data_IF_725402195271
#
_entry.id   IF_725402195271
#
_cell.length_a   1.000
_cell.length_b   1.000
_cell.length_c   1.000
_cell.angle_alpha   90.00
_cell.angle_beta   90.00
_cell.angle_gamma   90.00
#
_symmetry.space_group_name_H-M   'P 1'
#
loop_
_entity.id
_entity.type
_entity.pdbx_description
1 polymer ?
#
# COMPACT_ATOMS: atom_id res chain seq x y z
N UNK A 1 -9.68 -20.00 -4.12
CA UNK A 1 -10.77 -19.28 -3.00
C UNK A 1 -10.55 -18.14 -2.74
N UNK A 2 -11.79 -17.81 -3.05
CA UNK A 2 -12.20 -16.32 -2.80
C UNK A 2 -11.69 -15.90 -1.14
N UNK A 3 -11.11 -14.85 -0.89
CA UNK A 3 -10.15 -14.17 0.48
C UNK A 3 -11.62 -13.59 0.75
N UNK A 4 -11.77 -13.78 1.93
CA UNK A 4 -12.98 -13.88 3.09
C UNK A 4 -12.66 -11.71 2.92
N UNK A 5 -11.34 -11.43 3.43
CA UNK A 5 -10.84 -9.99 3.58
C UNK A 5 -11.06 -9.43 1.96
N UNK A 6 -11.05 -9.97 0.79
CA UNK A 6 -11.17 -9.01 -0.52
C UNK A 6 -12.66 -9.33 -1.12
N UNK A 7 -13.85 -9.95 0.07
CA UNK A 7 -15.02 -9.18 0.17
C UNK A 7 -15.42 -8.53 1.17
N UNK A 8 -14.71 -7.82 1.49
CA UNK A 8 -14.81 -6.72 2.74
C UNK A 8 -14.40 -5.35 1.98
N UNK A 9 -13.55 -5.64 0.54
CA UNK A 9 -13.28 -4.41 0.40
C UNK A 9 -14.09 -3.41 -1.06
N UNK A 10 -14.41 -2.79 -0.77
CA UNK A 10 -15.40 -1.76 -1.23
C UNK A 10 -14.39 -1.74 -2.64
N UNK A 11 -15.27 -1.88 -4.05
CA UNK A 11 -14.76 -1.34 -5.37
C UNK A 11 -14.47 -0.11 -5.25
N UNK A 12 -13.06 0.17 -5.44
CA UNK A 12 -12.84 1.56 -5.10
C UNK A 12 -12.36 2.50 -7.03
N UNK A 13 -12.54 1.16 -7.93
CA UNK A 13 -11.61 1.28 -9.37
C UNK A 13 -11.84 2.43 -9.94
N UNK A 14 -13.27 2.67 -9.98
CA UNK A 14 -13.62 4.18 -10.45
C UNK A 14 -13.23 5.40 -10.41
N UNK A 15 -12.78 5.45 -8.50
CA UNK A 15 -12.48 6.82 -8.45
C UNK A 15 -11.05 7.22 -8.39
N UNK A 16 -11.28 8.60 -8.68
CA UNK A 16 -10.02 9.22 -9.19
C UNK A 16 -9.29 10.33 -7.79
N UNK A 17 -8.93 10.21 -6.86
CA UNK A 17 -8.70 11.30 -6.01
C UNK A 17 -7.39 11.68 -6.66
N UNK A 18 -7.08 12.73 -6.21
CA UNK A 18 -6.36 13.83 -6.77
C UNK A 18 -4.54 13.35 -6.51
N UNK A 19 -4.57 12.34 -5.73
CA UNK A 19 -3.00 11.76 -5.39
C UNK A 19 -3.11 10.49 -4.54
N UNK A 20 -2.21 9.75 -5.09
CA UNK A 20 -1.95 7.99 -4.49
C UNK A 20 -0.64 8.21 -3.31
N UNK A 21 -0.32 7.81 -2.64
CA UNK A 21 0.31 7.25 -1.28
C UNK A 21 0.33 5.58 -0.98
N UNK A 22 1.38 5.11 -1.27
CA UNK A 22 1.72 3.75 -0.82
C UNK A 22 1.88 3.97 0.28
N UNK A 23 1.44 3.54 1.00
CA UNK A 23 1.22 2.88 2.44
C UNK A 23 2.72 1.53 3.36
N UNK A 24 3.36 1.87 3.18
CA UNK A 24 4.27 0.48 3.24
C UNK A 24 3.69 -0.25 4.92
N UNK A 25 4.04 -1.38 4.63
CA UNK A 25 3.53 -2.60 5.94
C UNK A 25 3.98 -1.91 7.46
N UNK A 26 4.94 -0.87 7.72
CA UNK A 26 5.65 -0.45 9.05
C UNK A 26 4.87 0.80 9.20
N UNK A 27 3.97 1.70 8.74
CA UNK A 27 3.75 2.75 7.80
C UNK A 27 2.10 3.36 8.28
N UNK A 28 1.58 2.17 9.06
CA UNK A 28 0.05 2.08 9.24
C UNK A 28 -0.30 2.99 10.26
N UNK A 29 0.28 3.94 10.47
CA UNK A 29 -0.76 5.00 11.63
C UNK A 29 -1.00 6.06 10.34
N UNK A 30 -2.45 6.42 10.87
CA UNK A 30 -2.74 7.40 9.84
C UNK A 30 -2.13 8.72 9.77
N UNK A 31 -2.19 9.59 10.78
CA UNK A 31 -1.35 10.81 11.05
C UNK A 31 0.45 10.80 9.85
N UNK A 32 1.04 9.57 9.71
CA UNK A 32 2.18 9.25 8.62
C UNK A 32 1.59 9.78 7.12
N UNK A 33 0.22 10.31 6.87
CA UNK A 33 -0.17 10.47 5.59
C UNK A 33 0.02 12.02 6.20
N UNK A 34 0.81 12.78 4.85
CA UNK A 34 1.15 14.01 5.12
C UNK A 34 0.18 14.62 4.41
N UNK A 35 -1.39 14.43 4.09
CA UNK A 35 -2.46 14.97 4.07
C UNK A 35 -3.83 14.22 5.23
N UNK A 36 -3.01 13.69 5.96
CA UNK A 36 -4.38 13.52 7.06
C UNK A 36 -5.30 14.77 7.76
N UNK A 37 -4.82 15.90 7.97
CA UNK A 37 -6.05 17.24 7.94
C UNK A 37 -6.81 17.58 6.50
N UNK A 38 -6.67 17.03 5.51
CA UNK A 38 -7.47 17.22 4.14
C UNK A 38 -8.42 16.30 3.54
N UNK A 39 -9.31 16.72 3.16
CA UNK A 39 -10.64 15.67 2.52
C UNK A 39 -10.08 13.59 2.62
N UNK A 40 -10.45 13.01 3.24
CA UNK A 40 -10.14 11.36 2.57
C UNK A 40 -10.09 11.28 1.34
N UNK A 41 -11.21 11.34 0.49
CA UNK A 41 -11.82 11.04 -0.63
C UNK A 41 -10.63 11.96 -1.60
N UNK A 42 -9.88 12.90 -1.47
CA UNK A 42 -8.71 13.34 -2.28
C UNK A 42 -7.38 12.38 -2.08
N UNK A 43 -7.09 11.54 -1.43
CA UNK A 43 -6.20 11.12 -0.73
C UNK A 43 -6.08 9.40 -1.12
N UNK A 44 -6.08 8.64 -2.34
CA UNK A 44 -5.73 7.65 -2.38
C UNK A 44 -4.77 6.50 -1.94
N UNK A 45 -5.23 5.27 -1.50
CA UNK A 45 -4.28 4.69 -0.84
C UNK A 45 -3.83 3.44 -1.11
N UNK A 46 -2.44 3.10 -1.37
CA UNK A 46 -2.24 1.98 -2.07
C UNK A 46 -1.82 0.56 -0.98
N UNK A 47 -2.03 -0.27 -1.02
CA UNK A 47 -1.31 -1.41 -0.07
C UNK A 47 -1.07 -2.41 -0.77
N UNK A 48 0.46 -3.42 -0.50
CA UNK A 48 1.06 -4.14 -1.44
C UNK A 48 1.30 -5.67 -0.31
N UNK A 49 0.98 -6.47 -0.79
CA UNK A 49 1.00 -7.64 -0.03
C UNK A 49 2.41 -8.21 -1.42
N UNK A 50 3.56 -8.52 -1.02
CA UNK A 50 4.50 -8.92 -1.93
C UNK A 50 5.17 -9.96 -1.24
N UNK A 51 4.52 -11.40 -2.26
CA UNK A 51 5.40 -12.67 -2.05
C UNK A 51 7.14 -12.55 -2.00
N UNK A 52 7.41 -12.15 -2.66
CA UNK A 52 8.85 -11.73 -3.15
C UNK A 52 9.69 -11.35 -1.15
N UNK A 53 8.58 -10.21 -1.21
CA UNK A 53 9.06 -9.64 0.20
C UNK A 53 8.81 -10.38 1.32
N UNK A 54 8.11 -11.01 1.41
CA UNK A 54 7.36 -12.27 2.33
C UNK A 54 8.84 -12.96 2.21
N UNK A 55 9.01 -13.46 1.34
CA UNK A 55 10.26 -14.79 1.11
C UNK A 55 11.76 -14.24 1.56
N UNK A 56 12.01 -12.69 1.25
CA UNK A 56 13.51 -12.24 1.08
C UNK A 56 14.13 -12.42 2.30
N UNK A 57 13.52 -12.94 3.41
CA UNK A 57 13.78 -13.64 4.79
C UNK A 57 13.02 -14.59 5.12
N UNK A 58 13.86 -15.57 6.19
CA UNK A 58 13.27 -16.94 6.80
C UNK A 58 12.72 -15.65 7.61
N UNK A 59 11.29 -14.72 7.60
CA UNK A 59 10.67 -14.57 8.91
C UNK A 59 9.97 -15.50 9.39
N UNK A 60 10.09 -15.33 10.66
CA UNK A 60 8.72 -16.00 11.89
C UNK A 60 7.38 -15.69 11.38
N UNK A 61 7.03 -16.91 11.11
CA UNK A 61 5.34 -17.09 10.72
C UNK A 61 4.58 -16.21 11.47
N UNK A 62 4.68 -16.09 12.81
CA UNK A 62 3.60 -14.89 13.42
C UNK A 62 4.29 -13.48 13.07
N UNK A 63 5.30 -13.38 12.39
CA UNK A 63 5.30 -11.87 11.90
C UNK A 63 5.12 -11.55 11.35
N UNK A 64 4.88 -12.22 10.18
CA UNK A 64 4.45 -12.37 8.87
C UNK A 64 3.06 -11.59 8.75
N UNK A 65 2.06 -12.87 9.44
CA UNK A 65 0.67 -13.45 10.21
C UNK A 65 0.47 -11.96 10.37
N UNK A 66 1.09 -11.33 11.55
CA UNK A 66 0.46 -9.67 12.36
C UNK A 66 0.69 -9.02 10.80
N UNK A 67 2.00 -8.71 10.33
CA UNK A 67 1.83 -7.76 8.79
C UNK A 67 1.19 -7.54 8.50
N UNK A 68 0.89 -8.70 7.41
CA UNK A 68 -0.04 -9.39 6.87
C UNK A 68 -1.65 -8.55 7.33
N UNK A 69 -2.05 -8.61 8.53
CA UNK A 69 -2.88 -8.80 8.95
C UNK A 69 -3.51 -7.23 9.23
N UNK A 70 -2.31 -7.06 10.07
CA UNK A 70 -2.34 -5.36 10.22
C UNK A 70 -2.84 -4.61 8.98
N UNK A 71 -2.33 -4.76 7.96
CA UNK A 71 -1.90 -4.04 6.75
C UNK A 71 -3.40 -4.24 6.09
N UNK A 72 -4.09 -5.44 5.97
CA UNK A 72 -5.69 -5.82 5.20
C UNK A 72 -6.68 -4.74 6.32
N UNK A 73 -6.48 -4.92 7.58
CA UNK A 73 -7.37 -4.04 8.86
C UNK A 73 -7.30 -2.40 8.39
N UNK A 74 -5.73 -2.00 8.17
CA UNK A 74 -5.84 -0.68 8.42
C UNK A 74 -6.40 -0.57 6.37
N UNK A 75 -6.26 -1.00 5.47
CA UNK A 75 -7.07 -1.18 4.18
C UNK A 75 -8.92 -0.96 4.27
N UNK A 76 -9.20 -1.82 5.13
CA UNK A 76 -10.67 -1.50 5.86
C UNK A 76 -10.85 -0.60 6.52
N UNK A 77 -10.16 -0.20 7.46
CA UNK A 77 -10.17 1.27 8.13
C UNK A 77 -10.19 2.27 7.31
N UNK A 78 -9.01 2.54 6.22
CA UNK A 78 -8.92 3.64 5.62
C UNK A 78 -10.63 3.51 4.36
N UNK A 79 -10.85 2.76 3.96
CA UNK A 79 -12.16 2.66 3.11
C UNK A 79 -12.94 3.13 3.99
N UNK A 80 -13.30 2.87 5.52
CA UNK A 80 -14.07 3.26 6.04
C UNK A 80 -14.18 4.81 6.54
N UNK A 81 -12.94 5.45 6.69
CA UNK A 81 -12.91 6.80 7.14
C UNK A 81 -13.04 7.70 5.75
N UNK A 82 -13.14 6.74 4.46
CA UNK A 82 -13.67 7.22 2.73
C UNK A 82 -12.28 7.74 1.87
N UNK A 83 -10.96 7.33 2.13
CA UNK A 83 -10.28 7.22 1.21
C UNK A 83 -10.50 6.39 0.50
N UNK A 84 -10.19 6.49 -1.08
CA UNK A 84 -10.08 5.63 -2.05
C UNK A 84 -9.21 4.21 -2.29
N UNK A 85 -9.09 3.23 -1.84
CA UNK A 85 -8.01 2.34 -1.80
C UNK A 85 -7.69 1.21 -2.87
N UNK A 86 -6.70 1.17 -3.28
CA UNK A 86 -5.86 0.34 -4.04
C UNK A 86 -5.61 -1.03 -3.13
N UNK A 87 -5.91 -2.12 -3.26
CA UNK A 87 -5.23 -3.18 -2.45
C UNK A 87 -4.46 -4.32 -3.44
N UNK A 88 -3.09 -4.37 -3.63
CA UNK A 88 -2.52 -5.24 -4.56
C UNK A 88 -1.59 -6.24 -4.22
N UNK A 89 -1.79 -7.71 -4.56
CA UNK A 89 -1.39 -9.31 -4.83
C UNK A 89 -0.20 -8.78 -5.53
N UNK A 90 1.07 -9.42 -5.07
CA UNK A 90 2.02 -9.50 -6.30
C UNK A 90 3.14 -10.38 -5.72
N UNK A 91 3.49 -10.83 -7.30
CA UNK A 91 4.92 -12.05 -6.92
C UNK A 91 5.83 -10.86 -6.98
N UNK A 92 5.87 -9.66 -7.35
CA UNK A 92 7.22 -8.89 -7.43
C UNK A 92 7.27 -7.92 -6.37
N UNK A 93 8.46 -7.10 -6.39
CA UNK A 93 8.97 -6.52 -5.15
C UNK A 93 7.97 -5.34 -5.16
N UNK A 94 8.19 -4.20 -4.24
CA UNK A 94 7.37 -3.15 -3.99
C UNK A 94 7.42 -1.73 -5.39
N UNK A 95 8.98 -1.82 -5.92
CA UNK A 95 9.53 -0.93 -6.65
C UNK A 95 8.55 -1.54 -8.27
N UNK A 96 8.69 -2.59 -8.56
CA UNK A 96 8.20 -3.03 -9.76
C UNK A 96 6.54 -2.85 -9.62
N UNK A 97 5.80 -3.10 -8.40
CA UNK A 97 4.72 -3.02 -8.45
C UNK A 97 3.93 -1.43 -8.75
N UNK A 98 4.98 -0.55 -8.08
CA UNK A 98 4.17 0.86 -8.07
C UNK A 98 4.78 1.36 -9.48
N UNK A 99 5.59 0.69 -9.55
CA UNK A 99 6.00 1.27 -10.81
C UNK A 99 5.10 0.99 -12.39
N UNK A 100 4.28 -0.52 -11.92
CA UNK A 100 3.24 -0.83 -13.31
C UNK A 100 1.69 -0.59 -12.68
N UNK A 101 1.77 0.15 -11.30
CA UNK A 101 0.46 0.82 -11.19
C UNK A 101 0.54 2.07 -11.41
N UNK A 102 1.68 3.20 -11.61
CA UNK A 102 1.87 4.47 -11.50
C UNK A 102 1.56 4.75 -13.76
N UNK A 103 1.60 3.24 -14.30
CA UNK A 103 1.06 3.93 -15.46
C UNK A 103 -0.43 3.86 -15.50
N UNK A 104 -0.81 3.36 -14.31
CA UNK A 104 -2.47 3.66 -14.72
C UNK A 104 -3.20 5.15 -13.87
N UNK A 105 -2.67 5.07 -12.59
CA UNK A 105 -2.96 5.74 -11.99
C UNK A 105 -1.94 7.34 -11.81
N UNK A 106 -0.93 7.31 -12.72
CA UNK A 106 0.03 8.55 -12.43
C UNK A 106 0.89 8.49 -11.21
N UNK A 107 1.32 9.74 -11.17
CA UNK A 107 2.66 9.57 -9.78
C UNK A 107 1.91 9.28 -9.03
N UNK A 108 2.84 8.33 -7.66
CA UNK A 108 2.68 7.32 -6.85
C UNK A 108 3.42 8.06 -5.68
N UNK A 109 2.78 8.85 -4.65
CA UNK A 109 3.99 9.04 -4.13
C UNK A 109 4.12 8.34 -2.26
N UNK A 110 5.42 7.99 -1.88
CA UNK A 110 5.82 7.07 -0.83
C UNK A 110 6.40 7.96 0.52
N UNK A 111 6.25 7.42 1.80
CA UNK A 111 6.92 8.14 2.84
C UNK A 111 8.55 7.28 2.93
N UNK A 112 9.31 7.81 3.29
CA UNK A 112 10.61 7.40 3.17
C UNK A 112 10.79 6.08 4.16
N UNK A 113 10.83 4.96 3.19
CA UNK A 113 11.20 3.90 3.95
C UNK A 113 12.59 3.72 5.41
N UNK A 114 12.79 3.39 6.13
CA UNK A 114 13.77 3.31 7.40
C UNK A 114 15.24 2.41 6.67
N UNK A 115 14.06 1.01 5.90
CA UNK A 115 15.03 0.31 5.61
C UNK A 115 15.76 0.51 4.24
N UNK A 116 16.98 0.30 4.06
CA UNK A 116 18.08 1.25 3.21
C UNK A 116 17.50 0.09 1.30
N UNK A 117 17.46 -1.54 1.38
CA UNK A 117 16.88 -2.02 0.26
C UNK A 117 15.41 -1.20 0.01
N UNK A 118 14.90 -1.53 0.87
CA UNK A 118 13.52 -0.95 0.26
C UNK A 118 13.27 0.88 -0.73
N UNK A 119 14.53 1.94 -0.20
CA UNK A 119 14.98 2.61 -0.51
C UNK A 119 15.38 2.45 -2.01
N UNK A 120 16.15 1.73 -1.93
CA UNK A 120 16.82 1.39 -3.32
C UNK A 120 15.57 0.89 -4.68
N UNK A 121 15.03 0.10 -3.55
CA UNK A 121 14.31 -0.78 -4.46
C UNK A 121 13.01 -0.02 -5.27
N UNK A 122 12.45 1.44 -4.47
CA UNK A 122 11.65 2.62 -5.04
C UNK A 122 12.15 3.63 -5.64
N UNK A 123 13.63 3.51 -6.15
CA UNK A 123 14.29 4.43 -6.79
C UNK A 123 13.77 4.86 -8.51
N UNK A 124 13.19 3.54 -8.72
CA UNK A 124 12.80 3.54 -10.35
C UNK A 124 11.11 3.81 -10.26
N UNK A 125 10.51 3.85 -8.99
CA UNK A 125 9.28 4.70 -9.09
C UNK A 125 8.76 6.09 -8.53
N UNK A 126 9.86 6.37 -7.86
CA UNK A 126 9.71 8.04 -7.08
C UNK A 126 10.45 8.83 -8.43
N UNK A 127 9.98 9.11 -9.26
CA UNK A 127 9.92 10.26 -9.76
C UNK A 127 11.00 11.51 -9.38
N UNK A 128 11.97 12.06 -9.33
CA UNK A 128 13.05 13.23 -9.06
C UNK A 128 11.99 14.49 -7.99
#
# INVERSE_FOLDING_TARGET
>A
MSSHFLSQLRDDSALQPKRWLWVAHDQLHPQLNPWAGESPEETGLIFIESKQRGNARPYHRQKLAFLLSNLRHRALESQSEGHPVRYLFSEDDYGTVLTETAKELGSIHVLRSPEREIREQLKPAIGD
#
